data_IF_107737474749
#
_entry.id   IF_107737474749
#
_cell.length_a   1.000
_cell.length_b   1.000
_cell.length_c   1.000
_cell.angle_alpha   90.00
_cell.angle_beta   90.00
_cell.angle_gamma   90.00
#
_symmetry.space_group_name_H-M   'P 1'
#
loop_
_entity.id
_entity.type
_entity.pdbx_description
1 polymer ?
#
# COMPACT_ATOMS: atom_id res chain seq x y z
N UNK A 1 -3.54 -5.28 7.26
CA UNK A 1 -4.52 -4.26 7.80
C UNK A 1 -4.55 -2.89 7.03
N UNK A 2 -6.01 -2.68 6.19
CA UNK A 2 -5.55 -1.33 5.90
C UNK A 2 -5.92 -0.48 7.01
N UNK A 3 -4.67 0.89 6.85
CA UNK A 3 -4.75 1.32 8.29
C UNK A 3 -5.74 2.48 8.34
N UNK A 4 -6.86 2.65 9.00
CA UNK A 4 -7.54 3.97 8.96
C UNK A 4 -7.75 5.02 8.70
N UNK A 5 -7.80 5.85 7.53
CA UNK A 5 -7.42 7.05 6.96
C UNK A 5 -6.08 7.09 6.22
N UNK A 6 -5.94 5.87 5.33
CA UNK A 6 -5.32 5.99 4.43
C UNK A 6 -6.11 5.01 2.86
N UNK A 7 -5.78 6.24 2.07
CA UNK A 7 -6.86 5.70 0.78
C UNK A 7 -7.96 5.91 0.77
N UNK A 8 -8.74 4.98 0.33
CA UNK A 8 -10.47 5.61 -0.18
C UNK A 8 -10.69 6.53 0.74
N UNK A 9 -10.71 6.36 1.96
CA UNK A 9 -11.56 7.67 3.07
C UNK A 9 -10.36 9.17 3.21
N UNK A 10 -8.96 9.23 2.30
CA UNK A 10 -8.99 9.81 1.72
C UNK A 10 -9.55 10.93 1.16
N UNK A 11 -9.28 10.00 0.01
CA UNK A 11 -9.38 10.47 -1.46
C UNK A 11 -11.16 10.74 -1.36
N UNK A 12 -11.90 10.14 -0.62
CA UNK A 12 -13.39 10.36 -0.76
C UNK A 12 -13.39 11.48 0.32
N UNK A 13 -12.40 11.98 0.88
CA UNK A 13 -12.96 13.28 1.32
C UNK A 13 -11.68 14.65 0.80
N UNK A 14 -11.47 14.29 -0.21
CA UNK A 14 -10.30 15.14 -1.19
C UNK A 14 -11.37 16.03 -2.29
N UNK A 15 -10.29 16.38 -2.68
CA UNK A 15 -10.98 17.46 -4.17
C UNK A 15 -10.60 16.59 -5.31
N UNK A 16 -10.59 15.09 -4.88
CA UNK A 16 -10.68 13.94 -5.95
C UNK A 16 -11.41 13.12 -5.77
N UNK A 17 -12.18 13.10 -6.87
CA UNK A 17 -13.64 12.46 -6.90
C UNK A 17 -12.79 10.62 -7.09
N UNK A 18 -13.40 10.11 -6.13
CA UNK A 18 -13.23 8.88 -6.42
C UNK A 18 -14.72 8.23 -7.02
N UNK A 19 -15.07 7.29 -7.68
CA UNK A 19 -16.46 7.17 -8.11
C UNK A 19 -17.55 7.08 -6.98
N UNK A 20 -18.09 7.98 -7.22
CA UNK A 20 -19.47 8.18 -6.65
C UNK A 20 -20.36 7.96 -7.81
N UNK A 21 -21.08 6.17 -7.57
CA UNK A 21 -22.36 5.90 -8.37
C UNK A 21 -22.72 6.73 -9.29
N UNK A 22 -22.50 6.83 -10.85
CA UNK A 22 -23.37 7.56 -11.37
C UNK A 22 -24.94 6.77 -11.50
N UNK A 23 -25.63 7.57 -10.91
CA UNK A 23 -27.31 7.00 -11.17
C UNK A 23 -27.62 5.71 -11.25
N UNK A 24 -26.72 4.76 -10.23
CA UNK A 24 -27.33 3.47 -10.84
C UNK A 24 -27.26 2.29 -9.33
N UNK A 25 -28.24 1.64 -9.72
CA UNK A 25 -28.64 1.37 -8.04
C UNK A 25 -27.78 0.55 -7.17
N UNK A 26 -26.64 -0.10 -7.23
CA UNK A 26 -25.75 -0.61 -6.27
C UNK A 26 -23.98 -0.01 -6.70
N UNK A 27 -23.10 -0.25 -5.92
CA UNK A 27 -21.69 -0.28 -5.53
C UNK A 27 -21.28 -1.51 -7.00
N UNK A 28 -20.46 -1.30 -7.62
CA UNK A 28 -20.12 -2.27 -8.64
C UNK A 28 -18.87 -3.37 -7.85
N UNK A 29 -19.27 -4.37 -8.35
CA UNK A 29 -18.48 -5.24 -7.59
C UNK A 29 -16.69 -5.50 -7.48
N UNK A 30 -16.19 -5.04 -6.59
CA UNK A 30 -14.66 -4.88 -6.24
C UNK A 30 -13.62 -5.87 -5.74
N UNK A 31 -14.28 -7.12 -6.18
CA UNK A 31 -13.54 -8.39 -6.11
C UNK A 31 -12.27 -8.66 -7.06
N UNK A 32 -11.35 -9.38 -6.67
CA UNK A 32 -10.26 -8.88 -7.37
C UNK A 32 -10.27 -9.60 -9.04
N UNK A 33 -11.34 -10.67 -8.81
CA UNK A 33 -11.34 -11.00 -10.54
C UNK A 33 -12.60 -9.85 -11.58
N UNK A 34 -12.95 -9.21 -10.50
CA UNK A 34 -13.70 -7.50 -11.48
C UNK A 34 -13.08 -7.18 -11.37
N UNK A 35 -12.21 -6.48 -10.99
CA UNK A 35 -10.95 -5.21 -11.24
C UNK A 35 -10.91 -4.74 -12.47
N UNK A 36 -9.92 -6.36 -13.60
CA UNK A 36 -10.01 -5.98 -15.22
C UNK A 36 -11.33 -6.09 -15.87
N UNK A 37 -12.24 -6.42 -15.52
CA UNK A 37 -13.55 -6.22 -16.31
C UNK A 37 -14.28 -4.94 -16.29
N UNK A 38 -14.13 -4.16 -14.85
CA UNK A 38 -14.77 -2.83 -14.71
C UNK A 38 -14.22 -1.83 -15.47
N UNK A 39 -12.48 -1.71 -15.15
CA UNK A 39 -11.58 -1.48 -16.01
C UNK A 39 -11.81 -1.54 -17.56
N UNK A 40 -12.20 -2.81 -18.24
CA UNK A 40 -12.26 -2.20 -19.57
C UNK A 40 -13.51 -2.58 -19.51
N UNK A 41 -14.73 -2.04 -19.27
CA UNK A 41 -16.31 -1.69 -19.12
C UNK A 41 -16.51 -0.10 -19.30
N UNK A 42 -15.25 0.64 -18.37
CA UNK A 42 -15.03 2.22 -18.46
C UNK A 42 -16.20 2.19 -16.81
N UNK A 43 -16.06 1.14 -16.10
CA UNK A 43 -17.17 1.28 -14.78
C UNK A 43 -15.81 2.01 -13.98
N UNK A 44 -14.25 1.78 -13.77
CA UNK A 44 -13.39 2.18 -13.01
C UNK A 44 -12.13 2.94 -14.27
N UNK A 45 -12.23 4.10 -13.90
CA UNK A 45 -10.97 5.11 -14.70
C UNK A 45 -9.74 4.73 -13.80
N UNK A 46 -9.34 3.96 -12.60
CA UNK A 46 -8.63 3.70 -12.06
C UNK A 46 -8.68 2.38 -11.28
N UNK A 47 -7.60 1.62 -10.89
CA UNK A 47 -7.39 0.90 -9.63
C UNK A 47 -6.09 0.51 -9.27
N UNK A 48 -6.05 -0.12 -7.61
CA UNK A 48 -4.93 -0.31 -7.29
C UNK A 48 -5.33 -1.65 -6.78
N UNK A 49 -3.81 -2.49 -6.73
CA UNK A 49 -4.08 -3.92 -5.73
C UNK A 49 -3.18 -4.03 -4.56
N UNK A 50 -1.60 -4.07 -5.33
CA UNK A 50 -0.48 -4.70 -4.38
C UNK A 50 0.49 -4.17 -4.93
N UNK A 51 1.04 -4.53 -6.04
CA UNK A 51 2.29 -4.31 -6.54
C UNK A 51 2.84 -4.98 -8.04
N UNK A 52 3.96 -4.83 -8.58
CA UNK A 52 4.30 -5.35 -9.91
C UNK A 52 3.60 -6.95 -10.36
N UNK A 53 3.85 -7.86 -9.45
CA UNK A 53 3.99 -9.32 -9.09
C UNK A 53 2.28 -9.76 -9.30
N UNK A 54 1.65 -8.86 -8.13
CA UNK A 54 0.13 -9.43 -8.45
C UNK A 54 -0.78 -8.30 -9.53
N UNK A 55 -0.59 -7.68 -9.41
CA UNK A 55 -1.56 -6.28 -10.19
C UNK A 55 -0.77 -7.22 -11.73
N UNK A 56 -0.02 -7.68 -12.12
CA UNK A 56 -0.13 -8.51 -13.72
C UNK A 56 -0.51 -10.07 -13.65
N UNK A 57 -0.84 -10.30 -12.81
CA UNK A 57 -1.56 -11.92 -12.55
C UNK A 57 -3.48 -11.49 -12.88
N UNK A 58 -3.57 -9.93 -12.47
CA UNK A 58 -4.96 -9.97 -12.44
C UNK A 58 -4.79 -9.52 -14.21
N UNK A 59 -4.06 -8.99 -14.78
CA UNK A 59 -4.05 -8.47 -15.90
C UNK A 59 -4.52 -7.10 -16.25
N UNK A 60 -4.32 -6.21 -14.85
CA UNK A 60 -4.79 -4.90 -15.06
C UNK A 60 -3.85 -3.89 -16.17
N UNK A 61 -2.31 -4.42 -16.65
CA UNK A 61 -1.61 -3.99 -17.47
C UNK A 61 -2.57 -3.84 -18.95
N UNK A 62 -3.55 -4.94 -18.80
CA UNK A 62 -3.86 -5.61 -20.42
C UNK A 62 -5.31 -5.08 -20.55
N UNK A 63 -6.05 -4.17 -19.45
CA UNK A 63 -7.25 -3.48 -19.30
C UNK A 63 -6.81 -2.41 -20.34
N UNK A 64 -8.15 -2.53 -21.02
CA UNK A 64 -8.39 -1.76 -21.68
C UNK A 64 -7.77 0.48 -21.77
N UNK A 65 -7.40 0.41 -22.77
CA UNK A 65 -7.15 2.46 -22.29
C UNK A 65 -5.68 2.28 -20.71
N UNK A 66 -5.00 1.69 -20.70
CA UNK A 66 -4.76 1.89 -19.03
C UNK A 66 -3.15 2.15 -19.97
N UNK A 67 -2.24 3.20 -19.47
CA UNK A 67 -1.31 3.43 -20.22
C UNK A 67 -0.14 4.06 -18.61
N UNK A 68 -0.67 4.01 -17.78
CA UNK A 68 0.00 4.71 -16.74
C UNK A 68 -0.27 3.90 -15.24
N UNK A 69 1.02 3.66 -15.10
CA UNK A 69 1.31 3.20 -13.20
C UNK A 69 2.02 4.08 -12.16
N UNK A 70 1.18 4.27 -11.11
CA UNK A 70 1.61 5.35 -10.77
C UNK A 70 2.26 4.87 -9.20
N UNK A 71 3.50 5.39 -8.62
CA UNK A 71 4.09 5.07 -7.13
C UNK A 71 4.18 6.51 -6.32
N UNK A 72 4.83 6.22 -4.99
CA UNK A 72 4.28 5.43 -4.38
C UNK A 72 2.53 5.34 -3.98
N UNK A 73 2.11 4.23 -4.23
CA UNK A 73 0.75 3.35 -3.38
C UNK A 73 0.85 4.44 -1.54
N UNK A 74 0.85 5.48 -1.60
CA UNK A 74 1.14 6.17 -0.03
C UNK A 74 -0.02 5.21 0.62
N UNK A 75 -0.89 4.63 0.81
CA UNK A 75 -2.13 4.24 1.46
C UNK A 75 -1.96 3.47 1.95
N UNK A 76 -0.90 2.43 1.29
CA UNK A 76 -0.07 1.00 1.67
C UNK A 76 1.29 1.37 1.47
N UNK A 77 1.94 1.95 2.41
CA UNK A 77 3.64 1.83 2.17
C UNK A 77 3.97 0.47 2.71
N UNK A 78 3.31 -0.22 3.21
CA UNK A 78 4.04 -1.79 3.58
C UNK A 78 2.59 -2.22 4.07
N UNK A 79 2.57 -3.62 3.35
CA UNK A 79 1.17 -4.08 3.89
C UNK A 79 1.29 -5.22 4.83
N UNK A 80 0.80 -5.90 6.27
CA UNK A 80 0.79 -6.30 7.12
C UNK A 80 0.09 -7.08 6.67
N UNK A 81 0.12 -8.77 7.16
CA UNK A 81 -0.76 -9.64 6.92
C UNK A 81 -0.97 -9.95 8.44
N UNK A 82 -2.35 -10.36 8.73
CA UNK A 82 -2.81 -10.59 9.69
C UNK A 82 -3.66 -11.95 10.10
N UNK A 83 -2.90 -13.16 11.14
CA UNK A 83 -3.95 -14.53 11.15
C UNK A 83 -4.50 -14.36 12.38
N UNK A 84 -6.05 -14.21 12.41
CA UNK A 84 -6.78 -14.30 13.23
C UNK A 84 -7.61 -15.44 14.22
N UNK A 85 -7.17 -15.58 15.19
CA UNK A 85 -7.24 -17.35 15.75
C UNK A 85 -8.90 -16.88 16.82
N UNK A 86 -9.48 -17.96 17.09
CA UNK A 86 -10.37 -17.89 18.40
C UNK A 86 -9.81 -17.72 19.04
N UNK A 87 -10.25 -16.75 20.14
CA UNK A 87 -9.52 -16.94 21.21
C UNK A 87 -9.53 -18.04 22.31
N UNK A 88 -11.02 -18.82 22.43
CA UNK A 88 -11.12 -19.81 23.29
C UNK A 88 -10.89 -21.20 22.78
N UNK A 89 -10.36 -21.21 21.82
CA UNK A 89 -9.47 -22.07 20.92
C UNK A 89 -7.88 -22.24 21.24
N UNK A 90 -7.43 -21.04 21.58
CA UNK A 90 -5.97 -20.43 21.32
C UNK A 90 -5.92 -20.95 22.77
N UNK A 91 -6.44 -20.60 23.86
CA UNK A 91 -6.29 -20.38 25.25
C UNK A 91 -6.00 -22.18 25.98
N UNK A 92 -7.40 -22.85 24.77
CA UNK A 92 -7.04 -24.42 24.92
C UNK A 92 -6.41 -25.12 24.60
N UNK A 93 -5.19 -24.47 23.77
CA UNK A 93 -3.87 -24.51 22.89
C UNK A 93 -2.67 -25.08 24.03
N UNK A 94 -1.66 -26.24 24.55
CA UNK A 94 -0.72 -26.02 25.07
C UNK A 94 0.47 -24.80 24.52
N UNK A 95 1.09 -24.42 25.55
CA UNK A 95 1.94 -23.16 25.58
C UNK A 95 3.06 -23.74 24.19
N UNK A 96 3.26 -25.00 23.98
CA UNK A 96 3.80 -25.50 23.06
C UNK A 96 3.80 -25.26 21.69
N UNK A 97 2.15 -25.34 21.55
CA UNK A 97 1.99 -25.02 19.99
C UNK A 97 1.57 -23.72 20.24
N UNK A 98 1.28 -22.63 20.62
CA UNK A 98 1.11 -21.24 20.97
C UNK A 98 2.27 -20.80 20.36
N UNK A 99 3.09 -21.38 21.10
CA UNK A 99 4.83 -20.79 20.55
C UNK A 99 5.22 -21.05 19.00
N UNK A 100 5.23 -22.52 18.84
CA UNK A 100 5.13 -23.06 17.15
C UNK A 100 4.23 -22.19 16.32
N UNK A 101 3.33 -21.92 16.73
CA UNK A 101 2.44 -21.14 15.58
C UNK A 101 2.23 -19.37 15.85
N UNK A 102 3.26 -18.70 16.78
CA UNK A 102 3.58 -17.88 16.48
C UNK A 102 5.02 -17.90 15.61
N UNK A 103 6.18 -18.57 15.97
CA UNK A 103 7.19 -18.68 15.41
C UNK A 103 6.89 -18.82 14.03
N UNK A 104 5.87 -19.71 13.33
CA UNK A 104 5.40 -20.09 12.25
C UNK A 104 4.97 -18.64 11.45
N UNK A 105 3.92 -17.99 12.40
CA UNK A 105 3.81 -16.19 12.15
C UNK A 105 4.82 -15.24 11.28
N UNK A 106 5.72 -15.34 12.91
CA UNK A 106 7.29 -14.63 12.64
C UNK A 106 7.76 -14.94 11.41
N UNK A 107 8.10 -16.25 11.08
CA UNK A 107 8.88 -17.04 9.56
C UNK A 107 8.01 -16.31 8.53
N UNK A 108 6.95 -17.01 8.51
CA UNK A 108 6.16 -16.24 7.15
C UNK A 108 5.71 -14.57 7.12
N UNK A 109 5.69 -14.10 7.85
CA UNK A 109 5.56 -12.52 7.77
C UNK A 109 7.24 -12.39 6.94
N UNK A 110 7.95 -12.82 7.38
CA UNK A 110 9.79 -12.35 6.82
C UNK A 110 9.56 -13.08 5.16
N UNK A 111 9.16 -14.42 5.15
CA UNK A 111 8.84 -14.92 3.88
C UNK A 111 8.37 -14.30 2.57
N UNK A 112 6.99 -13.85 3.45
CA UNK A 112 5.92 -13.07 2.11
C UNK A 112 6.89 -11.50 1.34
N UNK A 113 7.70 -10.98 3.10
CA UNK A 113 8.10 -9.40 2.29
C UNK A 113 9.63 -9.76 1.74
N UNK A 114 10.55 -10.69 1.92
CA UNK A 114 11.46 -11.25 0.71
C UNK A 114 10.96 -11.87 -0.41
N UNK A 115 9.81 -12.60 -0.70
CA UNK A 115 9.58 -12.86 -1.69
C UNK A 115 8.68 -11.96 -2.66
N UNK A 116 7.85 -11.00 -1.93
CA UNK A 116 7.31 -10.22 -2.80
C UNK A 116 8.45 -9.11 -3.37
N UNK A 117 10.32 -8.40 -2.60
CA UNK A 117 10.81 -7.79 -3.09
C UNK A 117 11.35 -8.18 -4.32
N UNK A 118 11.10 -10.22 -4.40
CA UNK A 118 12.20 -10.86 -5.00
C UNK A 118 11.46 -10.88 -6.68
N UNK A 119 9.98 -10.93 -6.17
CA UNK A 119 9.31 -10.54 -7.44
C UNK A 119 8.55 -10.10 -8.08
N UNK A 120 8.65 -8.74 -7.19
CA UNK A 120 8.06 -7.44 -7.90
C UNK A 120 9.35 -6.42 -9.07
N UNK A 121 10.80 -6.88 -7.99
CA UNK A 121 11.70 -6.51 -9.03
C UNK A 121 11.69 -7.14 -9.82
N UNK A 122 11.71 -8.50 -10.35
CA UNK A 122 11.77 -9.17 -11.50
C UNK A 122 10.50 -8.71 -12.53
N UNK A 123 9.38 -8.81 -11.58
CA UNK A 123 8.09 -8.36 -12.57
C UNK A 123 7.88 -7.20 -13.23
N UNK A 124 8.49 -6.12 -12.51
CA UNK A 124 8.43 -4.39 -12.82
C UNK A 124 9.19 -4.26 -14.24
N UNK A 125 10.39 -5.75 -14.10
CA UNK A 125 11.09 -5.02 -15.14
C UNK A 125 10.47 -5.72 -16.29
N UNK A 126 10.11 -7.29 -16.39
CA UNK A 126 8.90 -7.01 -17.30
C UNK A 126 8.29 -6.99 -18.12
N UNK A 127 7.21 -5.63 -17.41
CA UNK A 127 6.31 -4.72 -17.45
C UNK A 127 7.33 -3.87 -18.07
N UNK A 128 8.22 -3.22 -17.82
CA UNK A 128 8.99 -2.25 -18.90
C UNK A 128 9.52 -2.56 -20.54
N UNK A 129 9.89 -4.20 -20.15
CA UNK A 129 10.04 -4.61 -21.43
C UNK A 129 8.83 -5.05 -22.33
N UNK A 130 8.01 -5.73 -22.08
CA UNK A 130 6.93 -6.17 -22.86
C UNK A 130 5.82 -5.10 -22.82
N UNK A 131 5.43 -4.31 -22.05
CA UNK A 131 3.98 -3.18 -22.58
C UNK A 131 5.21 -1.94 -22.05
N UNK A 132 6.10 -1.42 -22.94
CA UNK A 132 6.60 -0.02 -22.91
C UNK A 132 5.67 1.05 -23.32
N UNK A 133 4.69 0.94 -23.55
CA UNK A 133 3.45 1.86 -23.68
C UNK A 133 3.01 1.95 -22.23
N UNK A 134 3.09 1.38 -20.96
CA UNK A 134 2.65 2.03 -19.76
C UNK A 134 3.88 2.99 -19.15
N UNK A 135 3.68 4.04 -18.80
CA UNK A 135 4.44 5.09 -18.04
C UNK A 135 4.30 4.26 -16.89
N UNK A 136 5.67 4.30 -16.11
CA UNK A 136 5.92 3.89 -14.65
C UNK A 136 5.73 5.60 -13.93
N UNK A 137 5.14 5.91 -13.90
CA UNK A 137 5.13 7.39 -13.40
C UNK A 137 5.56 7.61 -11.42
N UNK A 138 6.10 8.63 -11.04
CA UNK A 138 5.99 9.28 -9.85
C UNK A 138 4.51 10.32 -9.73
N UNK A 139 3.29 10.35 -8.59
CA UNK A 139 3.15 11.01 -8.16
C UNK A 139 3.70 12.73 -7.91
N UNK A 140 2.77 13.16 -8.73
CA UNK A 140 3.94 14.68 -8.79
C UNK A 140 3.55 14.86 -6.87
N UNK A 141 4.51 16.24 -6.76
CA UNK A 141 4.90 16.24 -5.06
C UNK A 141 3.42 16.95 -4.46
N UNK A 142 3.00 18.42 -5.35
CA UNK A 142 1.79 18.83 -5.27
C UNK A 142 0.69 17.31 -4.93
N UNK A 143 0.33 16.44 -5.05
CA UNK A 143 -0.63 15.71 -4.68
C UNK A 143 -0.04 14.35 -3.75
N UNK A 144 1.35 14.38 -3.44
CA UNK A 144 1.77 13.81 -2.37
C UNK A 144 1.97 15.01 -0.61
N UNK A 145 2.15 15.94 -1.19
CA UNK A 145 1.51 16.90 -0.17
C UNK A 145 0.02 17.08 0.13
N UNK A 146 -0.63 17.09 -0.73
CA UNK A 146 -2.28 17.17 -0.51
C UNK A 146 -2.42 15.77 0.21
N UNK A 147 -2.18 14.70 -0.16
CA UNK A 147 -2.06 13.15 0.57
C UNK A 147 -1.81 13.30 2.06
N UNK A 148 -0.65 13.51 2.10
CA UNK A 148 -0.11 13.71 3.25
C UNK A 148 -1.28 14.49 4.44
N UNK A 149 -1.15 15.86 3.72
CA UNK A 149 -1.74 16.66 4.38
C UNK A 149 -3.28 15.84 5.14
N UNK A 150 -4.38 15.64 3.78
CA UNK A 150 -5.06 14.97 3.69
C UNK A 150 -5.39 13.59 5.23
N UNK A 151 -4.29 12.83 5.36
CA UNK A 151 -3.89 11.33 5.95
C UNK A 151 -3.91 11.96 7.37
N UNK A 152 -3.00 12.79 7.74
CA UNK A 152 -2.71 13.48 9.06
C UNK A 152 -3.67 14.09 9.79
N UNK A 153 -5.03 14.98 8.84
CA UNK A 153 -6.14 15.32 9.26
C UNK A 153 -7.05 14.64 9.90
N UNK A 154 -7.23 13.54 8.62
CA UNK A 154 -8.21 11.82 9.49
C UNK A 154 -7.49 11.31 10.66
N UNK A 155 -6.49 11.47 10.45
CA UNK A 155 -6.01 10.15 11.58
C UNK A 155 -6.04 11.06 12.79
N UNK A 156 -6.17 12.20 13.30
CA UNK A 156 -5.84 13.21 14.45
C UNK A 156 -7.66 13.18 14.32
N UNK A 157 -8.67 13.58 13.89
CA UNK A 157 -9.54 14.00 13.65
C UNK A 157 -10.59 12.32 14.78
N UNK A 158 -10.29 11.36 13.81
CA UNK A 158 -10.46 9.98 13.95
C UNK A 158 -9.86 9.86 15.49
N UNK A 159 -8.59 10.52 15.92
CA UNK A 159 -8.43 10.15 17.27
C UNK A 159 -9.13 10.88 18.07
N UNK A 160 -10.01 11.52 17.46
CA UNK A 160 -10.59 12.94 18.59
C UNK A 160 -12.60 12.58 18.97
N UNK A 161 -12.43 11.14 17.86
CA UNK A 161 -14.32 10.19 18.54
C UNK A 161 -14.25 9.86 19.78
N UNK A 162 -15.44 9.94 20.31
CA UNK A 162 -16.09 9.89 21.59
C UNK A 162 -15.96 8.20 21.89
N UNK A 163 -16.51 7.15 20.71
CA UNK A 163 -16.61 5.69 20.75
C UNK A 163 -15.40 4.93 21.54
N UNK A 164 -15.71 4.10 21.93
CA UNK A 164 -15.01 3.48 22.53
C UNK A 164 -13.77 2.77 22.03
N UNK A 165 -13.91 2.65 20.38
CA UNK A 165 -13.11 2.10 19.34
C UNK A 165 -11.95 2.94 19.17
N UNK A 166 -12.78 4.63 19.40
CA UNK A 166 -11.53 5.85 19.19
C UNK A 166 -10.85 5.84 20.30
N UNK A 167 -10.96 5.42 21.53
CA UNK A 167 -9.79 5.26 22.57
C UNK A 167 -8.81 4.23 22.23
N UNK A 168 -9.53 2.86 21.84
CA UNK A 168 -8.29 1.84 21.40
C UNK A 168 -7.18 2.41 20.04
N UNK A 169 -7.90 3.11 19.18
CA UNK A 169 -7.31 3.67 18.36
C UNK A 169 -6.06 4.94 18.95
N UNK A 170 -6.77 5.70 19.09
CA UNK A 170 -5.78 6.88 20.49
C UNK A 170 -4.73 6.28 20.77
N UNK A 171 -5.04 5.17 21.49
CA UNK A 171 -3.30 4.77 22.22
C UNK A 171 -2.43 4.14 21.27
N UNK A 172 -3.21 3.21 19.99
CA UNK A 172 -2.14 2.39 18.96
C UNK A 172 -1.46 3.74 18.47
N UNK A 173 -2.23 4.77 17.93
CA UNK A 173 -1.76 5.96 17.12
C UNK A 173 -0.75 6.51 17.85
N UNK A 174 -0.98 6.65 19.24
CA UNK A 174 0.15 7.54 19.49
C UNK A 174 1.75 6.90 19.41
N UNK A 175 1.66 5.64 20.10
CA UNK A 175 2.71 4.88 20.30
C UNK A 175 3.54 4.28 18.78
N UNK A 176 2.61 4.51 17.66
CA UNK A 176 2.61 4.21 15.89
C UNK A 176 3.17 6.10 15.54
N UNK A 177 2.45 6.83 16.14
CA UNK A 177 3.10 8.25 15.40
C UNK A 177 4.84 8.38 16.01
N UNK A 178 5.07 7.88 17.45
CA UNK A 178 6.25 7.87 18.17
C UNK A 178 7.08 7.14 17.10
N UNK A 179 6.46 6.06 17.03
CA UNK A 179 7.91 4.90 15.91
C UNK A 179 8.17 5.52 14.64
N UNK A 180 6.87 5.86 14.20
CA UNK A 180 7.15 6.46 12.40
C UNK A 180 8.22 7.57 12.62
N UNK A 181 7.98 8.40 13.65
CA UNK A 181 8.91 9.43 13.53
C UNK A 181 10.77 9.29 13.82
N UNK A 182 10.62 8.03 14.72
CA UNK A 182 11.95 7.83 15.24
C UNK A 182 12.72 7.19 13.85
N UNK A 183 12.05 5.93 13.26
CA UNK A 183 12.04 5.56 12.04
C UNK A 183 11.97 6.01 11.00
N UNK A 184 11.53 7.28 10.25
CA UNK A 184 11.53 8.42 9.80
C UNK A 184 13.34 8.62 9.52
N UNK A 185 13.29 9.37 10.87
CA UNK A 185 14.78 9.51 11.08
C UNK A 185 16.26 8.49 10.99
N UNK A 186 16.16 7.31 11.27
CA UNK A 186 17.09 6.34 11.14
C UNK A 186 16.94 6.43 9.39
N UNK A 187 15.78 6.12 8.73
CA UNK A 187 15.60 6.05 7.33
C UNK A 187 16.23 6.81 6.11
N UNK A 188 16.02 7.94 6.50
CA UNK A 188 16.70 9.47 6.13
C UNK A 188 18.52 8.93 5.77
N UNK A 189 18.97 8.69 6.98
CA UNK A 189 20.59 8.29 7.31
C UNK A 189 20.63 6.69 6.28
N UNK A 190 19.86 5.66 6.44
CA UNK A 190 20.42 4.67 6.24
C UNK A 190 19.67 3.54 4.83
N UNK A 191 18.77 4.72 4.18
CA UNK A 191 18.31 4.28 3.04
C UNK A 191 19.37 4.33 1.74
N UNK A 192 19.77 2.40 1.40
CA UNK A 192 20.78 2.53 0.64
C UNK A 192 20.51 2.81 -0.85
N UNK A 193 18.93 3.55 -1.00
CA UNK A 193 19.18 3.77 -2.86
C UNK A 193 19.41 5.33 -2.58
N UNK A 194 20.06 6.03 -1.87
CA UNK A 194 20.68 7.54 -1.43
C UNK A 194 22.08 7.43 -1.97
N UNK A 195 22.54 6.22 -2.10
CA UNK A 195 24.07 5.55 -2.47
C UNK A 195 23.89 5.64 -3.95
N UNK A 196 22.99 5.25 -4.35
CA UNK A 196 23.14 5.07 -5.63
C UNK A 196 22.80 6.24 -6.61
N UNK A 197 21.57 7.20 -5.95
CA UNK A 197 20.94 8.59 -6.19
C UNK A 197 22.01 9.51 -6.00
N UNK A 198 23.73 9.72 -6.20
CA UNK A 198 24.56 10.55 -6.23
C UNK A 198 23.77 11.29 -7.18
N UNK A 199 24.11 12.87 -6.65
CA UNK A 199 23.65 14.07 -7.25
C UNK A 199 24.91 13.91 -8.52
N UNK A 200 24.78 14.30 -9.68
CA UNK A 200 25.45 14.24 -11.15
C UNK A 200 27.24 14.91 -10.95
N UNK A 201 27.11 16.02 -10.25
CA UNK A 201 28.38 16.22 -9.89
C UNK A 201 29.08 15.22 -9.17
N UNK A 202 29.04 14.04 -8.41
CA UNK A 202 29.41 13.22 -7.63
C UNK A 202 29.81 11.80 -8.78
N UNK A 203 29.05 11.53 -10.03
CA UNK A 203 29.45 10.79 -11.02
C UNK A 203 30.67 11.23 -11.73
N UNK A 204 31.78 10.59 -11.74
CA UNK A 204 32.87 10.80 -12.78
C UNK A 204 32.72 10.97 -14.03
N UNK A 205 32.85 11.62 -14.58
CA UNK A 205 32.83 11.77 -16.24
C UNK A 205 33.58 10.40 -16.82
N UNK A 206 32.78 9.83 -17.80
CA UNK A 206 33.58 8.89 -18.73
C UNK A 206 33.94 7.75 -18.41
N UNK A 207 32.50 7.11 -17.30
CA UNK A 207 32.26 5.33 -17.07
C UNK A 207 30.64 5.46 -17.07
N UNK A 208 30.96 5.08 -18.61
CA UNK A 208 29.47 4.43 -19.04
C UNK A 208 29.74 3.60 -20.49
#
# INVERSE_FOLDING_TARGET
>A
MRIVGFGEDILQNSEFKLYQPLDSASEPDKSADKIKENLENGTFEAAEWIGPHDDMQLGLHEARDIKFYYYPGWWEPSTTFDVQVNKDRWERLDKKYQYIFKAACYQTHLEILAEYNEKNSKVLQKLKINHPNIEILRFTPEIMDAAKTATDNYLEKWGQGRESYHKVFRNVYRDWKKFKEDIREWSNHSNYTQFYQLPPEFLIPGIS
#
